data_IF_545368670073
#
_entry.id   IF_545368670073
#
_cell.length_a   1.000
_cell.length_b   1.000
_cell.length_c   1.000
_cell.angle_alpha   90.00
_cell.angle_beta   90.00
_cell.angle_gamma   90.00
#
_symmetry.space_group_name_H-M   'P 1'
#
loop_
_entity.id
_entity.type
_entity.pdbx_description
1 polymer ?
#
# COMPACT_ATOMS: atom_id res chain seq x y z
N UNK A 1 -10.67 -9.82 4.39
CA UNK A 1 -9.88 -9.72 3.43
C UNK A 1 -10.83 -8.12 2.28
N UNK A 2 -11.72 -8.37 1.45
CA UNK A 2 -12.10 -7.64 1.02
C UNK A 2 -13.09 -6.39 1.57
N UNK A 3 -13.46 -6.88 2.69
CA UNK A 3 -14.25 -5.80 3.75
C UNK A 3 -12.79 -4.92 4.14
N UNK A 4 -12.17 -5.61 4.31
CA UNK A 4 -10.83 -4.60 5.40
C UNK A 4 -10.44 -3.70 4.50
N UNK A 5 -10.28 -4.28 2.82
CA UNK A 5 -9.31 -3.34 1.98
C UNK A 5 -10.90 -2.21 1.70
N UNK A 6 -11.33 -2.12 1.18
CA UNK A 6 -12.81 -1.35 1.14
C UNK A 6 -12.61 -0.51 2.46
N UNK A 7 -12.76 -0.32 3.60
CA UNK A 7 -12.22 0.23 4.36
C UNK A 7 -11.27 0.80 4.59
N UNK A 8 -10.35 0.01 4.28
CA UNK A 8 -8.53 1.31 4.21
C UNK A 8 -8.85 2.02 3.45
N UNK A 9 -9.35 1.74 2.10
CA UNK A 9 -9.36 2.42 0.88
C UNK A 9 -10.16 3.53 1.11
N UNK A 10 -11.83 3.28 1.52
CA UNK A 10 -12.12 4.92 2.28
C UNK A 10 -11.97 5.78 3.48
N UNK A 11 -10.83 5.06 4.37
CA UNK A 11 -9.76 5.96 4.97
C UNK A 11 -9.11 7.08 4.44
N UNK A 12 -8.32 6.18 3.25
CA UNK A 12 -7.37 6.77 2.23
C UNK A 12 -7.91 8.23 1.75
N UNK A 13 -8.99 7.28 1.29
CA UNK A 13 -10.23 8.55 -0.41
C UNK A 13 -10.79 9.69 0.67
N UNK A 14 -10.77 9.61 1.93
CA UNK A 14 -11.28 10.40 2.96
C UNK A 14 -9.98 11.68 3.63
N UNK A 15 -8.78 10.90 3.41
CA UNK A 15 -7.59 11.74 3.66
C UNK A 15 -7.00 11.85 2.40
N UNK A 16 -7.10 11.81 1.66
CA UNK A 16 -6.56 12.71 0.04
C UNK A 16 -6.79 13.14 -0.55
N UNK A 17 -7.07 14.75 -0.89
CA UNK A 17 -7.87 15.07 -1.34
C UNK A 17 -7.42 15.79 -2.93
N UNK A 18 -6.65 15.12 -3.10
CA UNK A 18 -5.76 15.76 -4.40
C UNK A 18 -6.25 14.76 -5.54
N UNK A 19 -6.42 15.69 -6.47
CA UNK A 19 -6.20 14.89 -8.01
C UNK A 19 -5.49 14.87 -9.08
N UNK A 20 -4.46 14.19 -9.11
CA UNK A 20 -2.84 14.09 -10.17
C UNK A 20 -3.42 14.04 -11.43
N UNK A 21 -2.67 14.01 -12.26
CA UNK A 21 -2.82 14.42 -14.09
C UNK A 21 -3.21 12.78 -14.09
N UNK A 22 -3.56 13.02 -15.15
CA UNK A 22 -3.89 11.02 -16.09
C UNK A 22 -2.64 10.75 -16.78
N UNK A 23 -2.29 9.73 -16.15
CA UNK A 23 -1.26 8.94 -17.32
C UNK A 23 -2.28 8.03 -17.98
N UNK A 24 -1.90 8.38 -19.54
CA UNK A 24 -2.27 7.40 -20.91
C UNK A 24 -1.77 5.99 -20.62
N UNK A 25 -2.34 4.89 -20.64
CA UNK A 25 -1.69 4.27 -21.09
C UNK A 25 -2.38 2.78 -22.61
N UNK A 26 -1.53 2.25 -23.26
CA UNK A 26 -1.68 1.29 -23.85
C UNK A 26 -2.16 -0.16 -23.07
N UNK A 27 -3.22 -0.62 -23.41
CA UNK A 27 -4.05 -1.69 -22.87
C UNK A 27 -2.88 -3.21 -22.53
N UNK A 28 -1.99 -2.93 -23.00
CA UNK A 28 -0.81 -3.77 -23.17
C UNK A 28 0.14 -3.72 -21.85
N UNK A 29 0.14 -2.58 -21.31
CA UNK A 29 1.00 -2.61 -20.19
C UNK A 29 0.94 -3.47 -18.75
N UNK A 30 1.86 -4.15 -18.26
CA UNK A 30 1.51 -4.96 -17.24
C UNK A 30 1.92 -3.75 -16.12
N UNK A 31 0.92 -3.26 -15.60
CA UNK A 31 1.00 -2.07 -14.25
C UNK A 31 1.35 -2.95 -13.32
N UNK A 32 1.60 -4.19 -13.08
CA UNK A 32 2.32 -5.08 -11.50
C UNK A 32 3.79 -5.70 -11.53
N UNK A 33 4.96 -4.67 -13.27
CA UNK A 33 5.88 -4.82 -12.89
C UNK A 33 6.67 -6.59 -12.95
N UNK A 34 5.53 -7.18 -13.49
CA UNK A 34 5.76 -8.54 -13.55
C UNK A 34 6.13 -9.33 -12.02
N UNK A 35 5.66 -8.83 -11.08
CA UNK A 35 5.09 -9.08 -9.40
C UNK A 35 3.81 -9.71 -9.27
N UNK A 36 2.45 -9.60 -10.48
CA UNK A 36 2.07 -10.01 -10.98
C UNK A 36 1.83 -10.92 -12.53
N UNK A 37 1.58 -11.98 -13.13
CA UNK A 37 1.64 -12.46 -13.95
C UNK A 37 1.03 -11.46 -15.41
N UNK A 38 1.75 -11.18 -16.35
CA UNK A 38 1.64 -9.75 -17.13
C UNK A 38 0.27 -10.13 -17.73
N UNK A 39 -0.14 -10.78 -18.00
CA UNK A 39 -1.76 -11.17 -18.58
C UNK A 39 -2.88 -10.81 -17.52
N UNK A 40 -2.47 -9.73 -16.46
CA UNK A 40 -3.39 -9.01 -15.74
C UNK A 40 -3.48 -8.03 -15.53
N UNK A 41 -2.63 -7.34 -17.02
CA UNK A 41 -2.73 -5.73 -17.23
C UNK A 41 -4.08 -4.85 -17.36
N UNK A 42 -4.31 -3.75 -17.14
CA UNK A 42 -5.99 -3.46 -16.64
C UNK A 42 -6.06 -3.10 -18.15
N UNK A 43 -7.30 -3.43 -18.37
CA UNK A 43 -8.91 -2.57 -19.21
C UNK A 43 -8.64 -1.58 -19.12
N UNK A 44 -7.77 -0.44 -18.87
CA UNK A 44 -7.78 0.75 -18.90
C UNK A 44 -7.27 1.88 -19.95
N UNK A 45 -7.66 2.58 -20.58
CA UNK A 45 -6.86 3.40 -21.08
C UNK A 45 -5.68 4.98 -20.89
N UNK A 46 -6.26 5.25 -19.59
CA UNK A 46 -5.51 6.04 -18.50
C UNK A 46 -5.85 5.53 -16.91
N UNK A 47 -4.92 6.20 -15.94
CA UNK A 47 -4.96 6.34 -14.69
C UNK A 47 -4.87 7.87 -14.27
N UNK A 48 -5.82 8.46 -13.53
CA UNK A 48 -6.01 9.64 -13.54
C UNK A 48 -6.12 9.69 -11.75
N UNK A 49 -5.88 8.62 -10.81
CA UNK A 49 -5.45 8.67 -9.89
C UNK A 49 -4.20 7.16 -9.39
N UNK A 50 -4.77 5.95 -8.68
CA UNK A 50 -3.59 5.14 -8.60
C UNK A 50 -4.67 3.78 -8.61
N UNK A 51 -3.92 2.88 -9.22
CA UNK A 51 -4.51 1.40 -9.23
C UNK A 51 -3.78 0.42 -8.39
N UNK A 52 -4.01 -0.39 -7.46
CA UNK A 52 -3.32 -1.18 -6.32
C UNK A 52 -4.09 -2.11 -6.14
N UNK A 53 -3.38 -3.19 -7.19
CA UNK A 53 -3.51 -4.55 -6.85
C UNK A 53 -3.00 -5.23 -5.53
N UNK A 54 -3.60 -6.32 -5.27
CA UNK A 54 -3.46 -7.41 -3.88
C UNK A 54 -3.94 -8.88 -4.23
N UNK A 55 -2.91 -8.93 -3.23
CA UNK A 55 -3.60 -10.83 -3.15
C UNK A 55 -3.01 -11.20 -2.08
N UNK A 56 -3.12 -12.29 -1.85
CA UNK A 56 -2.91 -13.42 -0.26
C UNK A 56 -1.66 -14.07 -1.08
N UNK A 57 -0.19 -14.01 -0.72
CA UNK A 57 1.03 -14.97 -0.81
C UNK A 57 1.52 -15.54 0.07
N UNK A 58 2.58 -16.30 0.21
CA UNK A 58 3.65 -16.60 0.88
C UNK A 58 4.46 -16.24 0.93
N UNK A 59 5.08 -15.35 2.43
CA UNK A 59 6.03 -13.96 2.49
C UNK A 59 6.72 -14.71 3.37
N UNK A 60 8.10 -14.00 3.64
CA UNK A 60 9.18 -14.52 4.73
C UNK A 60 8.18 -14.50 6.43
N UNK A 61 8.79 -15.84 7.15
CA UNK A 61 8.55 -15.56 8.18
C UNK A 61 8.28 -14.44 9.09
N UNK A 62 7.02 -13.95 9.73
CA UNK A 62 7.09 -12.93 10.64
C UNK A 62 6.49 -11.55 9.87
N UNK A 63 6.57 -11.91 8.01
CA UNK A 63 6.03 -10.80 7.42
C UNK A 63 4.73 -10.52 7.25
N UNK A 64 3.74 -9.77 7.46
CA UNK A 64 2.08 -9.52 7.67
C UNK A 64 1.59 -9.04 5.87
N UNK A 65 2.12 -8.27 5.47
CA UNK A 65 2.51 -7.80 4.28
C UNK A 65 4.12 -6.78 3.72
N UNK A 66 3.18 -6.68 2.00
CA UNK A 66 4.54 -5.87 1.38
C UNK A 66 3.82 -5.13 0.10
N UNK A 67 4.07 -3.88 0.04
CA UNK A 67 3.14 -2.81 -0.32
C UNK A 67 4.07 -2.38 -1.08
N UNK A 68 4.28 -1.45 -2.26
CA UNK A 68 5.15 -0.66 -2.86
C UNK A 68 4.62 -0.10 -4.32
N UNK A 69 4.94 0.94 -4.79
CA UNK A 69 4.46 1.52 -5.89
C UNK A 69 5.39 0.66 -7.17
N UNK A 70 4.81 0.38 -8.26
CA UNK A 70 5.14 -0.12 -9.23
C UNK A 70 5.74 0.70 -10.44
N UNK A 71 4.97 1.87 -10.27
CA UNK A 71 5.46 3.05 -11.51
C UNK A 71 4.84 4.38 -10.59
N UNK A 72 5.37 5.26 -10.70
CA UNK A 72 5.49 6.35 -10.30
C UNK A 72 5.29 7.78 -11.47
N UNK A 73 4.40 8.93 -10.95
CA UNK A 73 4.57 9.73 -12.18
C UNK A 73 5.74 10.90 -12.15
N UNK A 74 6.41 10.98 -13.14
CA UNK A 74 7.71 12.17 -13.45
C UNK A 74 7.18 13.43 -13.99
N UNK A 75 7.79 14.13 -12.98
CA UNK A 75 8.60 14.72 -11.65
C UNK A 75 8.03 14.46 -10.66
N UNK A 76 6.60 14.37 -10.59
CA UNK A 76 5.67 14.42 -8.80
C UNK A 76 6.30 13.37 -7.93
N UNK A 77 7.09 11.81 -8.95
CA UNK A 77 6.95 10.37 -7.74
C UNK A 77 5.34 10.05 -7.17
N UNK A 78 4.31 10.63 -7.73
CA UNK A 78 3.16 9.78 -6.95
C UNK A 78 2.98 8.99 -7.64
N UNK A 79 2.83 7.88 -7.25
CA UNK A 79 2.02 6.59 -7.72
C UNK A 79 1.06 6.71 -8.39
N UNK A 80 0.83 5.71 -9.65
CA UNK A 80 0.02 5.49 -10.52
C UNK A 80 -0.35 4.15 -10.42
N UNK A 81 0.37 3.13 -10.04
CA UNK A 81 0.34 1.75 -10.09
C UNK A 81 0.97 1.14 -8.73
N UNK A 82 0.51 0.24 -8.55
CA UNK A 82 1.01 -0.32 -7.16
C UNK A 82 0.54 -1.75 -6.61
N UNK A 83 1.36 -2.42 -5.56
CA UNK A 83 0.63 -3.66 -5.95
C UNK A 83 0.99 -3.91 -4.04
N UNK A 84 0.04 -5.01 -3.73
CA UNK A 84 -0.20 -5.23 -1.80
C UNK A 84 0.28 -6.56 -1.97
N UNK A 85 0.78 -7.34 -1.10
CA UNK A 85 0.57 -8.51 -0.50
C UNK A 85 0.72 -9.41 0.71
N UNK A 86 -0.09 -9.80 0.99
CA UNK A 86 -0.32 -10.44 2.52
C UNK A 86 -0.33 -11.90 2.83
N UNK A 87 0.53 -12.40 3.85
CA UNK A 87 0.67 -13.28 4.03
C UNK A 87 -0.65 -14.27 4.27
N UNK A 88 -0.73 -15.27 3.51
CA UNK A 88 -2.04 -16.16 4.24
C UNK A 88 -1.96 -16.65 5.15
N UNK A 89 -0.58 -17.41 5.39
CA UNK A 89 -0.54 -18.15 6.79
C UNK A 89 -1.39 -17.56 8.34
N UNK A 90 -0.75 -15.84 8.14
CA UNK A 90 -0.38 -14.94 9.47
C UNK A 90 -2.27 -14.42 8.94
N UNK A 91 -3.47 -14.34 7.99
CA UNK A 91 -4.05 -13.95 7.45
C UNK A 91 -5.22 -15.07 7.81
N UNK A 92 -4.73 -16.15 7.63
CA UNK A 92 -5.36 -17.35 8.14
C UNK A 92 -5.89 -17.52 9.70
N UNK A 93 -4.32 -16.64 10.65
CA UNK A 93 -4.05 -17.27 11.56
C UNK A 93 -5.50 -15.75 12.75
N UNK A 94 -5.38 -14.78 11.47
CA UNK A 94 -5.86 -13.72 12.11
C UNK A 94 -5.11 -12.17 12.67
N UNK A 95 -3.65 -12.59 12.04
CA UNK A 95 -2.83 -11.01 12.51
C UNK A 95 -2.80 -10.71 11.26
N UNK A 96 -3.49 -10.70 10.22
CA UNK A 96 -3.53 -9.46 9.32
C UNK A 96 -5.11 -9.17 9.56
N UNK A 97 -4.76 -7.77 9.76
CA UNK A 97 -5.58 -6.41 10.39
C UNK A 97 -6.03 -5.83 9.73
N UNK A 98 -7.22 -5.05 9.78
CA UNK A 98 -7.51 -3.59 9.08
C UNK A 98 -6.27 -2.76 8.80
N UNK A 99 -5.75 -2.23 10.47
CA UNK A 99 -4.18 -1.43 10.56
C UNK A 99 -3.36 -2.35 9.80
N UNK A 100 -3.16 -3.13 9.68
CA UNK A 100 -2.14 -3.75 8.21
C UNK A 100 -2.53 -3.83 7.02
N UNK A 101 -3.46 -3.36 7.18
CA UNK A 101 -3.86 -3.35 5.21
C UNK A 101 -3.81 -1.42 4.88
N UNK A 102 -4.30 -0.88 6.38
CA UNK A 102 -3.95 0.46 6.37
C UNK A 102 -2.74 0.80 5.76
N UNK A 103 -1.62 0.34 6.29
CA UNK A 103 -0.66 0.50 6.79
C UNK A 103 0.11 0.15 5.24
N UNK A 104 -0.02 -1.03 4.71
CA UNK A 104 0.57 -1.88 3.42
C UNK A 104 0.16 -0.68 2.28
N UNK A 105 -1.36 -0.11 2.79
CA UNK A 105 -1.84 1.02 1.58
C UNK A 105 -1.08 2.45 1.32
N UNK A 106 -0.97 2.34 2.60
CA UNK A 106 0.05 3.86 2.31
C UNK A 106 1.14 3.82 1.60
N UNK A 107 2.52 2.82 1.97
CA UNK A 107 3.39 1.80 1.51
C UNK A 107 3.05 1.92 -0.03
N UNK A 108 1.93 1.59 -0.66
CA UNK A 108 1.47 2.05 -2.13
C UNK A 108 1.30 2.94 -2.80
N UNK A 109 0.91 3.78 -1.77
CA UNK A 109 0.51 5.19 -1.84
C UNK A 109 2.33 5.81 -2.03
N UNK A 110 3.20 5.14 -2.22
CA UNK A 110 4.38 5.87 -1.48
C UNK A 110 4.85 6.01 -0.41
N UNK A 111 4.47 6.56 0.90
CA UNK A 111 4.76 6.30 2.09
C UNK A 111 6.08 5.96 1.66
N UNK A 112 7.32 6.41 2.50
CA UNK A 112 8.54 5.49 2.66
C UNK A 112 9.11 5.13 1.65
N UNK A 113 8.54 4.92 0.33
CA UNK A 113 9.26 4.94 -0.75
C UNK A 113 9.63 5.68 -1.65
N UNK A 114 9.17 7.04 -1.86
CA UNK A 114 9.17 7.81 -2.92
C UNK A 114 9.99 8.87 -1.90
N UNK A 115 10.68 8.83 -0.40
CA UNK A 115 11.10 9.67 0.29
C UNK A 115 12.70 10.30 -0.14
N UNK A 116 13.37 9.31 -0.81
CA UNK A 116 14.95 10.12 -0.99
C UNK A 116 14.62 10.36 -2.74
N UNK A 117 13.84 10.34 -3.46
CA UNK A 117 13.31 10.69 -4.83
C UNK A 117 12.78 12.35 -4.40
N UNK A 118 12.20 12.24 -3.28
CA UNK A 118 11.63 13.85 -3.26
C UNK A 118 12.31 14.71 -2.25
N UNK A 119 13.86 13.90 -1.68
CA UNK A 119 14.59 14.25 -0.66
C UNK A 119 14.05 14.99 0.76
N UNK A 120 13.56 14.12 1.29
CA UNK A 120 12.81 13.88 2.39
C UNK A 120 13.66 13.76 3.14
N UNK A 121 14.74 13.60 3.21
CA UNK A 121 15.78 12.81 4.39
C UNK A 121 16.63 13.62 4.71
N UNK A 122 16.66 14.01 6.05
CA UNK A 122 18.09 14.70 6.47
C UNK A 122 19.58 14.38 6.26
N UNK A 123 19.90 13.20 5.89
CA UNK A 123 21.24 13.12 5.37
C UNK A 123 20.64 11.09 4.79
N UNK A 124 21.45 10.80 3.75
CA UNK A 124 21.49 9.54 3.10
C UNK A 124 20.86 8.45 4.35
N UNK A 125 20.03 8.22 4.19
CA UNK A 125 19.01 6.93 5.13
C UNK A 125 19.86 5.20 4.63
N UNK A 126 20.00 5.05 5.32
CA UNK A 126 21.42 3.54 5.03
C UNK A 126 20.43 2.56 6.04
N UNK A 127 20.37 1.15 5.65
CA UNK A 127 19.69 0.08 6.05
C UNK A 127 20.47 -0.40 7.25
N UNK A 128 20.01 -0.87 8.27
CA UNK A 128 21.04 -1.23 9.82
C UNK A 128 22.11 -0.19 10.24
N UNK A 129 21.66 0.96 9.62
CA UNK A 129 22.58 2.73 10.59
C UNK A 129 22.09 2.44 11.92
N UNK A 130 22.61 3.04 12.99
CA UNK A 130 22.71 3.87 13.91
C UNK A 130 22.39 5.16 13.92
N UNK A 131 22.46 5.72 13.11
CA UNK A 131 22.48 7.30 12.95
C UNK A 131 21.12 7.60 12.49
N UNK A 132 20.42 9.07 13.61
CA UNK A 132 19.42 8.92 13.10
C UNK A 132 19.02 10.03 12.27
N UNK A 133 18.12 9.52 11.48
CA UNK A 133 17.79 10.36 9.98
C UNK A 133 16.55 10.31 10.44
N UNK A 134 16.26 11.97 9.61
CA UNK A 134 14.58 13.08 10.52
C UNK A 134 13.99 13.04 9.14
N UNK A 135 12.92 12.88 8.73
CA UNK A 135 12.09 12.93 7.80
C UNK A 135 12.17 14.78 7.86
N UNK A 136 12.21 15.48 6.79
CA UNK A 136 12.36 16.64 6.65
C UNK A 136 11.44 17.65 5.19
N UNK A 137 10.23 16.93 4.74
CA UNK A 137 9.46 17.68 4.55
C UNK A 137 8.28 18.37 4.96
N UNK A 138 8.20 19.23 4.32
CA UNK A 138 7.53 20.63 5.40
C UNK A 138 5.75 19.87 5.43
N UNK A 139 4.96 19.13 5.44
CA UNK A 139 3.89 18.94 5.64
C UNK A 139 3.49 17.50 6.85
N UNK A 140 4.58 17.21 6.54
CA UNK A 140 4.85 16.02 7.80
C UNK A 140 5.54 16.70 9.37
N UNK A 141 6.06 17.29 9.09
CA UNK A 141 7.06 17.97 9.96
C UNK A 141 6.23 19.13 10.38
N UNK A 142 5.74 19.79 9.89
CA UNK A 142 3.93 20.92 10.54
C UNK A 142 3.69 20.24 11.22
N UNK A 143 2.79 18.98 10.77
CA UNK A 143 2.14 18.18 11.60
C UNK A 143 2.70 17.60 12.97
N UNK A 144 3.51 16.94 12.80
CA UNK A 144 4.64 16.84 13.86
C UNK A 144 5.07 18.36 14.86
N UNK A 145 5.35 18.83 14.24
CA UNK A 145 5.21 19.76 15.73
C UNK A 145 3.86 20.27 16.30
N UNK A 146 2.89 19.69 15.92
CA UNK A 146 1.46 20.06 16.52
C UNK A 146 1.41 18.74 17.36
N UNK A 147 2.12 17.96 17.57
CA UNK A 147 1.95 16.68 18.88
C UNK A 147 2.70 17.07 19.97
N UNK A 148 2.75 16.24 21.07
CA UNK A 148 3.54 16.18 22.00
C UNK A 148 4.80 15.71 22.16
N UNK A 149 5.10 15.45 20.84
CA UNK A 149 7.01 14.72 20.77
C UNK A 149 7.66 15.44 20.90
N UNK A 150 8.05 16.55 20.12
CA UNK A 150 9.05 17.62 20.56
C UNK A 150 8.79 18.01 22.12
N UNK A 151 7.75 17.91 22.60
CA UNK A 151 7.69 18.32 24.17
C UNK A 151 8.33 17.56 25.42
N UNK A 152 8.23 15.63 24.84
CA UNK A 152 8.64 14.84 25.23
C UNK A 152 10.37 14.32 24.95
N UNK A 153 10.92 15.28 24.17
CA UNK A 153 12.43 14.96 24.09
C UNK A 153 12.71 14.65 22.83
N UNK A 154 11.34 14.76 22.16
CA UNK A 154 11.94 13.97 19.98
C UNK A 154 12.06 15.29 19.38
N UNK A 155 12.38 16.02 19.25
CA UNK A 155 12.39 17.26 18.90
C UNK A 155 12.59 17.51 17.12
N UNK A 156 12.64 16.09 16.47
CA UNK A 156 12.98 15.72 15.14
C UNK A 156 11.93 14.78 15.12
N UNK A 157 11.07 14.43 13.46
CA UNK A 157 10.42 13.20 13.53
C UNK A 157 11.46 12.23 12.81
N UNK A 158 11.89 11.08 13.32
CA UNK A 158 12.82 10.03 13.08
C UNK A 158 12.16 9.04 12.24
N UNK A 159 12.80 8.67 11.31
CA UNK A 159 13.15 7.13 10.45
C UNK A 159 13.82 6.22 11.44
N UNK A 160 13.07 5.22 10.95
CA UNK A 160 13.49 3.89 11.20
C UNK A 160 14.99 3.77 10.84
N UNK A 161 16.03 3.14 10.83
CA UNK A 161 17.41 3.32 10.79
C UNK A 161 17.82 2.01 11.17
N UNK A 162 17.34 1.24 12.34
CA UNK A 162 18.40 -0.22 13.11
C UNK A 162 17.77 -1.24 13.29
N UNK A 163 16.70 -1.59 12.51
CA UNK A 163 16.43 -3.01 12.57
C UNK A 163 17.33 -4.10 11.84
N UNK A 164 18.03 -3.40 10.82
CA UNK A 164 18.96 -4.07 9.74
C UNK A 164 17.88 -5.16 8.91
N UNK A 165 16.80 -4.58 8.55
CA UNK A 165 15.77 -4.74 7.72
C UNK A 165 16.13 -3.97 6.56
N UNK A 166 15.92 -3.98 4.90
CA UNK A 166 15.43 -3.70 4.22
C UNK A 166 13.79 -3.12 3.56
N UNK A 167 13.08 -4.02 4.44
CA UNK A 167 11.68 -4.00 4.50
C UNK A 167 11.21 -3.19 5.75
N UNK A 168 11.58 -2.68 6.87
CA UNK A 168 11.61 -1.61 7.76
C UNK A 168 12.55 -0.65 7.71
N UNK A 169 13.78 -0.41 7.71
CA UNK A 169 14.46 0.40 7.62
C UNK A 169 14.51 1.54 6.46
N UNK A 170 14.18 2.62 6.69
CA UNK A 170 14.60 3.95 5.63
C UNK A 170 12.94 4.32 5.41
N UNK A 171 12.17 2.86 5.74
CA UNK A 171 10.77 3.66 4.95
C UNK A 171 9.36 3.16 6.08
N UNK A 172 9.66 3.46 7.33
CA UNK A 172 8.90 3.62 8.23
C UNK A 172 9.04 4.64 9.64
N UNK A 173 8.21 5.26 10.60
CA UNK A 173 8.87 6.13 11.40
C UNK A 173 9.60 5.15 12.13
N UNK A 174 10.39 5.68 13.38
CA UNK A 174 11.76 4.43 14.29
C UNK A 174 10.52 4.02 15.12
N UNK A 175 10.12 2.42 15.07
CA UNK A 175 9.67 2.11 16.68
C UNK A 175 9.73 2.32 17.70
N UNK A 176 10.96 2.76 18.01
CA UNK A 176 11.92 3.40 19.45
C UNK A 176 10.93 4.55 19.85
N UNK A 177 10.58 5.52 19.41
CA UNK A 177 10.25 6.54 19.65
C UNK A 177 9.20 6.84 19.16
N UNK A 178 8.22 5.94 18.61
CA UNK A 178 6.24 6.01 17.83
C UNK A 178 5.75 4.79 18.01
N UNK A 179 6.30 3.92 18.71
CA UNK A 179 5.93 2.75 19.05
C UNK A 179 4.79 2.13 18.49
N UNK A 180 3.04 2.63 19.53
CA UNK A 180 2.35 2.22 18.47
C UNK A 180 1.84 2.73 17.36
N UNK A 181 2.74 4.00 16.64
CA UNK A 181 2.11 4.96 15.34
C UNK A 181 1.79 3.69 14.46
N UNK A 182 0.82 4.12 13.16
CA UNK A 182 0.33 2.82 12.61
C UNK A 182 1.66 2.94 11.44
N UNK A 183 2.75 3.60 11.08
CA UNK A 183 3.61 3.49 9.96
C UNK A 183 5.13 3.20 10.97
N UNK A 184 4.76 2.62 11.76
CA UNK A 184 6.14 1.98 12.36
C UNK A 184 6.39 0.37 12.03
N UNK A 185 7.64 -0.14 11.66
CA UNK A 185 7.73 -1.30 11.12
C UNK A 185 6.98 -2.62 11.94
N UNK A 186 6.84 -2.32 13.38
CA UNK A 186 6.08 -3.26 14.11
C UNK A 186 4.60 -3.35 14.18
N UNK A 187 4.04 -4.36 13.96
CA UNK A 187 2.66 -4.35 14.70
C UNK A 187 2.24 -4.20 15.31
N UNK A 188 1.25 -3.73 16.14
CA UNK A 188 0.52 -4.44 17.43
C UNK A 188 0.02 -5.04 17.64
N UNK A 189 -0.28 -5.76 18.57
CA UNK A 189 -1.56 -7.15 18.73
C UNK A 189 -2.60 -6.14 18.76
N UNK A 190 -3.30 -7.17 18.11
CA UNK A 190 -5.21 -6.52 17.94
C UNK A 190 -5.73 -5.99 18.77
N UNK A 191 -5.43 -6.47 20.40
CA UNK A 191 -5.98 -5.39 21.31
C UNK A 191 -5.92 -4.12 21.73
N UNK A 192 -4.07 -3.58 20.89
CA UNK A 192 -3.60 -2.01 21.25
C UNK A 192 -3.90 -1.14 19.99
N UNK A 193 -4.16 0.02 20.09
CA UNK A 193 -4.90 0.71 19.00
C UNK A 193 -3.37 1.15 18.32
N UNK A 194 -3.55 1.13 16.88
CA UNK A 194 -2.72 1.30 16.09
C UNK A 194 -2.92 2.90 15.19
N UNK A 195 -2.73 4.24 15.96
CA UNK A 195 -3.24 5.20 15.36
C UNK A 195 -2.55 6.00 14.48
N UNK A 196 -3.31 6.43 13.13
CA UNK A 196 -2.91 6.70 12.27
C UNK A 196 -2.61 8.23 12.36
N UNK A 197 -1.28 8.46 13.05
CA UNK A 197 -0.97 9.87 13.16
C UNK A 197 -1.07 11.41 11.95
N UNK A 198 -0.90 12.47 12.66
CA UNK A 198 -1.24 13.39 11.97
C UNK A 198 0.18 14.05 10.99
N UNK A 199 1.16 13.47 11.34
CA UNK A 199 2.68 13.23 11.13
C UNK A 199 2.54 12.56 9.80
N UNK A 200 2.24 11.21 9.73
CA UNK A 200 1.73 10.07 9.01
C UNK A 200 0.91 11.13 8.04
N UNK A 201 -0.37 11.71 7.87
CA UNK A 201 -1.28 12.43 7.61
C UNK A 201 -0.47 13.93 6.74
N UNK A 202 0.49 13.88 7.24
CA UNK A 202 1.36 15.30 6.91
C UNK A 202 2.52 14.83 5.77
N UNK A 203 2.72 13.77 5.89
CA UNK A 203 4.15 12.94 5.24
C UNK A 203 2.80 12.51 3.70
N UNK A 204 1.96 12.22 3.53
CA UNK A 204 1.10 12.09 2.42
C UNK A 204 0.81 13.39 1.76
N UNK A 205 0.35 14.39 2.53
CA UNK A 205 0.46 15.97 2.10
C UNK A 205 1.72 16.05 0.75
N UNK A 206 3.27 15.66 1.43
CA UNK A 206 4.26 16.16 0.52
C UNK A 206 4.37 15.42 -0.61
N UNK A 207 3.67 14.08 -0.66
CA UNK A 207 3.67 13.51 -1.72
C UNK A 207 2.24 13.65 -2.69
N UNK A 208 1.61 13.86 -2.09
CA UNK A 208 0.00 13.64 -3.31
C UNK A 208 -0.61 15.71 -3.10
N UNK A 209 0.00 16.53 -2.00
CA UNK A 209 -0.90 17.67 -2.25
C UNK A 209 -1.73 17.50 -0.72
N UNK A 210 -2.80 18.43 -1.34
CA UNK A 210 -3.60 18.76 -0.22
C UNK A 210 -4.32 17.43 0.50
N UNK A 211 -4.33 17.54 1.89
CA UNK A 211 -4.79 15.89 2.94
C UNK A 211 -6.07 17.01 3.71
N UNK A 212 -6.90 16.28 4.31
CA UNK A 212 -7.97 16.27 5.17
C UNK A 212 -6.94 16.10 6.36
N UNK A 213 -6.18 16.57 7.33
CA UNK A 213 -5.68 16.24 8.29
C UNK A 213 -6.66 15.89 9.62
N UNK A 214 -7.53 16.12 9.48
CA UNK A 214 -8.53 15.88 10.70
C UNK A 214 -8.80 14.78 10.52
N UNK A 215 -9.02 13.57 9.67
CA UNK A 215 -8.99 12.48 9.76
C UNK A 215 -8.11 11.45 10.82
N UNK A 216 -7.00 12.58 10.93
CA UNK A 216 -5.72 11.67 11.98
C UNK A 216 -6.59 10.98 13.09
N UNK A 217 -6.33 9.96 13.75
CA UNK A 217 -6.37 9.24 15.20
C UNK A 217 -5.58 10.28 16.16
N UNK A 218 -6.18 10.00 17.33
CA UNK A 218 -5.59 10.69 18.39
C UNK A 218 -4.12 9.98 18.47
N UNK A 219 -3.18 10.53 18.02
CA UNK A 219 -1.22 9.80 18.63
C UNK A 219 -0.69 10.73 19.77
N UNK A 220 0.01 10.15 20.59
CA UNK A 220 0.09 10.57 21.68
C UNK A 220 2.31 9.46 21.91
N UNK A 221 3.11 10.84 21.70
CA UNK A 221 4.50 10.10 21.98
C UNK A 221 4.46 9.61 23.17
N UNK A 222 4.87 8.76 23.60
CA UNK A 222 5.19 8.09 25.12
C UNK A 222 6.41 8.43 25.79
N UNK A 223 5.34 9.63 26.59
CA UNK A 223 6.09 10.59 27.70
C UNK A 223 4.64 11.38 27.94
N UNK A 224 4.85 11.25 28.82
CA UNK A 224 3.32 11.90 30.10
C UNK A 224 2.14 12.67 29.20
N UNK A 225 0.82 11.70 29.63
CA UNK A 225 -0.23 12.51 29.29
C UNK A 225 -0.88 13.23 28.77
N UNK A 226 -2.54 12.44 27.86
CA UNK A 226 -3.39 12.83 27.26
C UNK A 226 -3.85 13.86 27.20
N UNK A 227 -4.31 15.16 26.66
CA UNK A 227 -5.39 14.38 25.03
C UNK A 227 -6.02 15.70 24.59
N UNK A 228 -6.87 15.17 22.84
CA UNK A 228 -7.77 15.40 22.97
C UNK A 228 -8.35 15.39 21.87
N UNK A 229 -9.68 14.52 21.26
CA UNK A 229 -10.31 14.20 20.28
C UNK A 229 -10.53 15.82 19.51
N UNK A 230 -11.17 15.56 17.77
CA UNK A 230 -11.96 16.40 16.87
C UNK A 230 -12.02 14.77 15.84
N UNK A 231 -13.51 15.69 15.74
CA UNK A 231 -14.03 15.07 13.69
C UNK A 231 -14.54 16.21 13.18
N UNK A 232 -14.31 15.49 11.97
CA UNK A 232 -14.26 16.98 10.86
C UNK A 232 -14.83 15.79 9.56
N UNK A 233 -15.34 16.69 8.72
CA UNK A 233 -16.62 16.01 7.53
C UNK A 233 -15.97 15.97 6.56
N UNK A 234 -16.96 14.78 5.46
CA UNK A 234 -16.47 14.38 4.40
C UNK A 234 -15.93 15.26 3.00
N UNK A 235 -15.00 15.06 2.18
CA UNK A 235 -15.10 15.79 0.89
C UNK A 235 -14.67 14.89 0.05
N UNK A 236 -14.78 15.45 -1.23
CA UNK A 236 -13.89 14.93 -2.46
C UNK A 236 -12.93 13.58 -2.39
N UNK A 237 -13.57 12.71 -3.30
CA UNK A 237 -12.59 10.78 -3.37
C UNK A 237 -11.33 11.15 -4.63
N UNK A 238 -10.56 10.63 -4.40
CA UNK A 238 -9.52 10.08 -4.47
C UNK A 238 -10.19 8.45 -5.29
N UNK A 239 -9.92 7.92 -6.08
CA UNK A 239 -10.52 6.66 -6.45
C UNK A 239 -9.80 5.47 -6.44
N UNK A 240 -9.33 5.46 -5.29
CA UNK A 240 -8.74 4.03 -5.32
C UNK A 240 -9.27 3.14 -5.20
N UNK A 241 -8.60 2.71 -6.62
CA UNK A 241 -9.04 1.23 -7.10
C UNK A 241 -8.53 -0.15 -6.78
N UNK A 242 -8.31 -0.40 -5.76
CA UNK A 242 -7.90 -1.88 -4.95
C UNK A 242 -8.69 -3.07 -5.90
N UNK A 243 -7.77 -3.95 -6.53
CA UNK A 243 -8.34 -4.84 -7.72
C UNK A 243 -7.34 -6.21 -7.32
N UNK A 244 -8.51 -6.92 -6.68
CA UNK A 244 -8.30 -8.42 -6.08
C UNK A 244 -8.28 -9.19 -7.47
N UNK A 245 -6.97 -9.82 -7.81
CA UNK A 245 -6.55 -10.35 -8.50
C UNK A 245 -8.04 -11.51 -8.96
N UNK A 246 -8.10 -12.32 -7.72
CA UNK A 246 -9.85 -12.75 -8.85
C UNK A 246 -10.33 -12.09 -9.31
N UNK A 247 -10.96 -11.18 -9.36
CA UNK A 247 -12.10 -10.00 -9.73
C UNK A 247 -11.32 -9.17 -10.77
N UNK A 248 -9.88 -9.62 -11.19
CA UNK A 248 -9.47 -8.64 -12.84
C UNK A 248 -9.19 -9.95 -13.34
N UNK A 249 -9.34 -11.32 -12.94
CA UNK A 249 -9.62 -12.26 -13.87
C UNK A 249 -10.95 -12.64 -14.54
N UNK A 250 -11.99 -12.26 -13.56
CA UNK A 250 -13.17 -12.27 -13.77
C UNK A 250 -13.47 -11.07 -14.97
N UNK A 251 -13.25 -10.49 -14.82
CA UNK A 251 -13.91 -8.99 -15.46
C UNK A 251 -13.26 -9.25 -16.48
N UNK A 252 -11.73 -9.55 -16.83
CA UNK A 252 -11.19 -10.13 -17.90
C UNK A 252 -11.57 -10.92 -18.87
N UNK A 253 -12.02 -11.85 -18.20
CA UNK A 253 -13.10 -12.94 -19.20
C UNK A 253 -14.47 -12.38 -19.69
N UNK A 254 -14.83 -11.56 -18.85
CA UNK A 254 -16.55 -11.21 -18.86
C UNK A 254 -15.76 -9.85 -20.53
N UNK A 255 -14.70 -9.44 -20.45
CA UNK A 255 -14.16 -8.77 -21.45
C UNK A 255 -13.48 -9.52 -23.17
N UNK A 256 -13.46 -10.78 -22.95
CA UNK A 256 -13.02 -11.76 -23.92
C UNK A 256 -11.49 -12.55 -23.67
N UNK A 257 -11.16 -11.94 -22.75
CA UNK A 257 -9.56 -12.52 -22.13
C UNK A 257 -10.04 -13.98 -22.21
N UNK A 258 -8.93 -15.13 -22.29
CA UNK A 258 -8.69 -16.30 -21.73
C UNK A 258 -7.88 -16.40 -20.17
N UNK A 259 -8.41 -16.94 -19.32
CA UNK A 259 -7.56 -17.16 -17.83
C UNK A 259 -7.01 -18.51 -17.83
N UNK A 260 -5.90 -18.44 -17.69
CA UNK A 260 -4.77 -19.67 -17.58
C UNK A 260 -4.08 -20.42 -16.43
N UNK A 261 -4.27 -21.56 -16.13
CA UNK A 261 -4.28 -21.94 -14.97
C UNK A 261 -2.63 -21.72 -13.77
N UNK A 262 -1.95 -20.78 -14.92
CA UNK A 262 -0.66 -20.01 -14.37
C UNK A 262 -1.45 -19.17 -13.53
N UNK A 263 -2.12 -18.19 -13.92
CA UNK A 263 -2.71 -17.00 -13.31
C UNK A 263 -3.76 -17.37 -11.98
N UNK A 264 -3.57 -18.72 -11.17
CA UNK A 264 -4.34 -19.33 -10.28
C UNK A 264 -3.85 -19.86 -9.08
N UNK A 265 -2.05 -20.10 -9.46
CA UNK A 265 -1.33 -20.44 -8.82
C UNK A 265 -1.19 -20.03 -7.48
N UNK A 266 -1.30 -18.80 -7.32
CA UNK A 266 -1.42 -17.78 -5.64
C UNK A 266 -2.36 -17.83 -5.39
N UNK A 267 -3.56 -18.22 -5.74
CA UNK A 267 -5.00 -17.91 -5.13
C UNK A 267 -5.43 -19.29 -4.22
N UNK A 268 -5.84 -18.34 -3.22
CA UNK A 268 -5.74 -19.52 -2.47
C UNK A 268 -7.40 -20.64 -3.36
N UNK A 269 -7.50 -21.48 -2.52
CA UNK A 269 -8.27 -22.49 -3.36
C UNK A 269 -9.91 -22.05 -3.53
N UNK A 270 -10.61 -21.44 -2.34
CA UNK A 270 -11.54 -20.38 -2.66
C UNK A 270 -12.02 -19.58 -3.36
N UNK A 271 -10.98 -18.35 -3.83
CA UNK A 271 -10.65 -17.29 -4.64
C UNK A 271 -10.71 -18.33 -6.14
N UNK A 272 -9.79 -19.20 -6.11
CA UNK A 272 -9.88 -20.43 -7.50
C UNK A 272 -11.04 -20.19 -7.80
N UNK A 273 -11.82 -21.14 -7.23
CA UNK A 273 -13.30 -21.48 -6.97
C UNK A 273 -13.88 -20.91 -7.69
N UNK A 274 -14.26 -19.53 -6.78
CA UNK A 274 -14.70 -18.22 -7.24
C UNK A 274 -14.54 -17.84 -8.87
N UNK A 275 -13.26 -17.81 -9.34
CA UNK A 275 -12.77 -17.93 -10.91
C UNK A 275 -13.75 -19.09 -11.38
N UNK A 276 -13.04 -20.21 -11.22
CA UNK A 276 -13.72 -21.28 -12.29
C UNK A 276 -15.42 -21.02 -12.21
N UNK A 277 -15.84 -21.09 -11.12
CA UNK A 277 -17.23 -20.75 -11.05
C UNK A 277 -18.08 -19.49 -11.86
N UNK A 278 -17.25 -18.35 -11.77
CA UNK A 278 -17.72 -17.32 -12.52
C UNK A 278 -17.32 -17.43 -14.44
N UNK A 279 -16.06 -18.23 -14.95
CA UNK A 279 -15.51 -18.74 -16.08
C UNK A 279 -17.31 -19.67 -16.37
N UNK A 280 -17.19 -20.07 -15.77
CA UNK A 280 -18.37 -21.20 -16.22
C UNK A 280 -19.69 -20.54 -16.04
N UNK A 281 -20.10 -19.61 -15.62
CA UNK A 281 -21.06 -18.80 -15.77
C UNK A 281 -21.28 -17.93 -17.10
N UNK A 282 -19.79 -17.72 -17.98
CA UNK A 282 -19.72 -16.93 -18.88
C UNK A 282 -19.55 -18.03 -19.97
N UNK A 283 -19.81 -18.75 -19.88
CA UNK A 283 -19.39 -19.99 -21.01
C UNK A 283 -18.14 -20.46 -21.20
N UNK A 284 -16.97 -19.89 -20.42
CA UNK A 284 -15.57 -20.11 -20.57
C UNK A 284 -15.04 -20.89 -19.35
N UNK A 285 -13.93 -21.32 -19.74
CA UNK A 285 -12.85 -22.52 -19.01
C UNK A 285 -11.43 -22.02 -18.79
N UNK A 286 -11.04 -22.02 -17.56
CA UNK A 286 -9.14 -22.01 -17.55
C UNK A 286 -8.51 -23.34 -18.45
N UNK A 287 -7.78 -22.25 -19.18
CA UNK A 287 -7.08 -22.67 -20.50
C UNK A 287 -5.68 -23.26 -19.95
N UNK A 288 -5.21 -23.68 -19.96
CA UNK A 288 -3.90 -24.88 -19.56
C UNK A 288 -2.60 -24.83 -20.00
N UNK A 289 -2.39 -23.67 -21.28
CA UNK A 289 -1.40 -23.12 -21.96
C UNK A 289 -1.13 -22.29 -21.95
N UNK A 290 -0.53 -21.33 -21.58
CA UNK A 290 -0.07 -19.92 -22.38
C UNK A 290 0.50 -19.68 -23.31
N UNK A 291 0.18 -18.51 -23.44
CA UNK A 291 0.07 -18.37 -25.39
C UNK A 291 1.91 -18.24 -25.23
N UNK A 292 3.07 -18.34 -24.44
CA UNK A 292 4.65 -18.35 -24.67
C UNK A 292 4.64 -19.78 -24.49
N UNK A 293 3.81 -20.87 -24.16
CA UNK A 293 3.88 -22.46 -24.16
C UNK A 293 3.66 -22.91 -25.65
N UNK A 294 2.30 -22.04 -26.08
CA UNK A 294 2.12 -22.24 -27.45
C UNK A 294 3.10 -22.75 -28.93
N UNK A 295 3.62 -21.28 -28.43
CA UNK A 295 5.00 -20.87 -29.48
C UNK A 295 5.84 -21.67 -29.23
N UNK A 296 7.00 -22.47 -27.97
CA UNK A 296 7.50 -23.06 -27.73
C UNK A 296 7.09 -24.64 -28.81
N UNK A 297 6.38 -25.12 -28.64
CA UNK A 297 5.82 -26.21 -29.09
C UNK A 297 5.28 -26.46 -30.50
N UNK A 298 4.74 -25.32 -31.31
CA UNK A 298 5.23 -24.83 -32.67
C UNK A 298 6.79 -24.66 -33.02
N UNK A 299 7.43 -24.62 -32.43
CA UNK A 299 8.71 -24.74 -33.55
C UNK A 299 9.74 -26.28 -32.56
N UNK A 300 8.87 -27.12 -32.53
CA UNK A 300 9.85 -28.30 -32.74
C UNK A 300 9.19 -29.24 -33.27
#
# INVERSE_FOLDING_TARGET
>A
MDSMMISAKARWTGIILATPSSVAFSGTNDLTDGRFLPEFGPYYSAVDDIIIFYRLATLSPGVLGSAGPTFVRTPSFQPYAATMEFSTTLFDAGDVTEDTILHEMAHALGFGLVWDELGCYSTTCTVGSNANVSYICDQGVAQYNQTNCPDVGLPDLLIETSTGSAGSDCGHWTEADYDNELMTPISEIPEVDQPLSRFTIGAMSDIWGPVNVLEANNFTCPGVGAASVMSGPQHTSILLRPVNIKDALIQGAAMGETVYEHQLVNLTPSERQEVVDALAAMGKTVDQASPHERQSRRRR
#
